data_IF_976592584555
#
_entry.id   IF_976592584555
#
_cell.length_a   1.000
_cell.length_b   1.000
_cell.length_c   1.000
_cell.angle_alpha   90.00
_cell.angle_beta   90.00
_cell.angle_gamma   90.00
#
_symmetry.space_group_name_H-M   'P 1'
#
loop_
_entity.id
_entity.type
_entity.pdbx_description
1 polymer ?
#
# COMPACT_ATOMS: atom_id res chain seq x y z
N UNK A 1 -2.08 -18.67 -13.67
CA UNK A 1 -1.60 -17.76 -12.10
C UNK A 1 -0.92 -16.30 -13.36
N UNK A 2 -1.03 -15.74 -12.71
CA UNK A 2 -0.44 -14.42 -13.62
C UNK A 2 0.65 -14.52 -12.82
N UNK A 3 2.04 -14.03 -13.03
CA UNK A 3 3.08 -13.94 -12.24
C UNK A 3 3.03 -12.71 -11.88
N UNK A 4 3.37 -12.41 -10.77
CA UNK A 4 3.34 -10.80 -9.87
C UNK A 4 4.56 -10.31 -10.74
N UNK A 5 4.04 -8.94 -11.44
CA UNK A 5 4.38 -7.59 -12.05
C UNK A 5 5.89 -7.50 -11.08
N UNK A 6 7.41 -8.20 -11.44
CA UNK A 6 8.28 -7.79 -11.31
C UNK A 6 8.91 -6.69 -10.68
N UNK A 7 8.83 -6.16 -9.09
CA UNK A 7 9.45 -5.09 -8.78
C UNK A 7 8.46 -4.34 -7.99
N UNK A 8 7.13 -4.58 -7.99
CA UNK A 8 6.26 -3.17 -7.22
C UNK A 8 6.28 -3.89 -5.97
N UNK A 9 6.28 -1.96 -5.29
CA UNK A 9 6.52 -1.96 -3.89
C UNK A 9 5.59 -2.01 -2.97
N UNK A 10 5.33 -2.70 -1.56
CA UNK A 10 4.15 -3.17 -1.24
C UNK A 10 4.66 -2.64 0.45
N UNK A 11 4.13 -1.99 0.87
CA UNK A 11 4.35 -1.01 2.14
C UNK A 11 3.50 -2.14 3.45
N UNK A 12 3.93 -2.70 4.21
CA UNK A 12 2.79 -3.46 5.15
C UNK A 12 2.89 -2.45 6.25
N UNK A 13 1.73 -2.46 6.86
CA UNK A 13 1.89 -1.64 8.39
C UNK A 13 0.83 -2.67 9.23
N UNK A 14 1.85 -3.23 10.32
CA UNK A 14 0.99 -4.23 11.28
C UNK A 14 2.04 -3.59 12.85
N UNK A 15 1.60 -4.11 13.51
CA UNK A 15 1.87 -3.57 14.82
C UNK A 15 2.30 -5.40 15.66
N UNK A 16 1.59 -6.31 14.94
CA UNK A 16 2.16 -7.93 16.03
C UNK A 16 3.51 -7.95 14.76
N UNK A 17 5.14 -8.11 15.94
CA UNK A 17 5.67 -8.38 14.97
C UNK A 17 6.17 -9.90 14.28
N UNK A 18 5.06 -11.04 14.65
CA UNK A 18 5.06 -12.04 13.65
C UNK A 18 4.32 -11.95 12.24
N UNK A 19 2.87 -11.61 12.77
CA UNK A 19 2.42 -11.01 11.66
C UNK A 19 2.79 -10.30 10.66
N UNK A 20 3.32 -9.44 10.70
CA UNK A 20 4.56 -8.09 9.91
C UNK A 20 5.38 -9.34 9.05
N UNK A 21 6.60 -9.80 9.79
CA UNK A 21 7.14 -10.40 9.24
C UNK A 21 6.67 -11.49 8.59
N UNK A 22 5.66 -12.43 8.76
CA UNK A 22 5.15 -13.45 7.78
C UNK A 22 4.56 -12.85 6.62
N UNK A 23 4.02 -11.52 6.65
CA UNK A 23 3.32 -10.93 5.07
C UNK A 23 4.22 -10.26 4.57
N UNK A 24 5.61 -10.09 5.27
CA UNK A 24 6.39 -9.17 4.51
C UNK A 24 7.49 -10.32 3.52
N UNK A 25 7.61 -11.46 4.46
CA UNK A 25 8.61 -12.62 3.99
C UNK A 25 7.83 -13.41 2.70
N UNK A 26 6.32 -13.41 3.00
CA UNK A 26 5.46 -14.33 1.96
C UNK A 26 5.58 -13.65 0.45
N UNK A 27 5.37 -11.90 0.72
CA UNK A 27 5.34 -11.09 -0.66
C UNK A 27 6.51 -10.72 -1.18
N UNK A 28 7.75 -11.24 -0.66
CA UNK A 28 9.03 -11.13 -0.92
C UNK A 28 9.48 -12.10 -1.70
N UNK A 29 9.03 -13.28 -1.15
CA UNK A 29 9.01 -14.63 -1.81
C UNK A 29 7.96 -14.27 -3.15
N UNK A 30 7.19 -13.75 -3.27
CA UNK A 30 5.82 -13.46 -4.42
C UNK A 30 6.49 -12.85 -5.23
N UNK A 31 7.79 -11.94 -5.14
CA UNK A 31 8.19 -10.99 -6.42
C UNK A 31 7.98 -9.65 -6.21
N UNK A 32 7.41 -9.24 -5.17
CA UNK A 32 7.25 -7.99 -4.49
C UNK A 32 8.17 -7.48 -3.78
N UNK A 33 8.79 -5.76 -3.71
CA UNK A 33 9.52 -5.67 -2.78
C UNK A 33 8.82 -5.29 -1.82
N UNK A 34 8.62 -5.81 -0.77
CA UNK A 34 7.94 -5.94 0.25
C UNK A 34 9.12 -5.23 1.78
N UNK A 35 8.25 -4.30 2.18
CA UNK A 35 9.00 -3.63 3.43
C UNK A 35 7.94 -3.71 4.66
N UNK A 36 8.16 -4.05 5.92
CA UNK A 36 7.29 -3.72 6.93
C UNK A 36 7.61 -2.40 8.23
N UNK A 37 6.23 -2.12 8.30
CA UNK A 37 6.68 -1.12 9.55
C UNK A 37 5.50 -1.30 10.64
N UNK A 38 5.94 -1.38 12.09
CA UNK A 38 5.29 -1.99 13.15
C UNK A 38 3.99 -0.83 13.60
N UNK A 39 4.35 0.71 12.97
CA UNK A 39 3.39 1.22 13.47
C UNK A 39 2.87 2.10 12.10
N UNK A 40 1.78 3.16 12.54
CA UNK A 40 0.87 3.96 11.41
C UNK A 40 2.14 5.13 11.11
N UNK A 41 2.64 5.67 12.17
CA UNK A 41 3.87 6.90 12.20
C UNK A 41 4.62 6.28 10.82
N UNK A 42 5.43 5.78 11.60
CA UNK A 42 6.63 4.70 10.77
C UNK A 42 6.31 4.41 9.16
N UNK A 43 5.24 3.77 9.05
CA UNK A 43 4.28 3.70 7.78
C UNK A 43 4.69 4.88 6.62
N UNK A 44 4.03 5.78 7.64
CA UNK A 44 3.51 7.09 6.65
C UNK A 44 4.69 8.00 6.32
N UNK A 45 5.88 7.90 7.55
CA UNK A 45 6.92 8.12 6.63
C UNK A 45 7.97 7.23 5.79
N UNK A 46 7.65 6.35 6.33
CA UNK A 46 8.06 5.40 5.06
C UNK A 46 7.78 5.21 3.69
N UNK A 47 6.48 5.73 3.63
CA UNK A 47 5.40 6.01 2.31
C UNK A 47 5.70 7.35 1.67
N UNK A 48 6.16 8.14 2.92
CA UNK A 48 6.24 9.91 1.71
C UNK A 48 7.68 9.91 1.63
N UNK A 49 8.83 9.05 2.04
CA UNK A 49 10.10 8.88 1.79
C UNK A 49 10.02 8.01 0.48
N UNK A 50 9.52 6.95 0.27
CA UNK A 50 9.38 5.91 -1.11
C UNK A 50 8.11 5.55 -1.19
N UNK A 51 7.78 6.26 -2.15
CA UNK A 51 5.90 5.99 -2.58
C UNK A 51 5.88 4.57 -3.11
N UNK A 52 5.37 3.49 -2.09
CA UNK A 52 4.77 2.43 -2.67
C UNK A 52 3.72 2.31 -3.96
N UNK A 53 3.61 1.22 -4.61
CA UNK A 53 2.53 0.86 -5.22
C UNK A 53 1.38 0.49 -4.54
N UNK A 54 1.79 0.15 -3.13
CA UNK A 54 0.19 -0.22 -2.67
C UNK A 54 0.89 -0.28 -1.22
N UNK A 55 -0.74 0.73 0.07
CA UNK A 55 -0.03 -0.09 1.23
C UNK A 55 -1.10 -0.75 1.75
N UNK A 56 -0.91 -2.13 2.91
CA UNK A 56 -1.53 -3.22 3.46
C UNK A 56 -1.28 -2.31 4.81
N UNK A 57 -2.63 -2.20 5.99
CA UNK A 57 -2.30 -1.94 6.76
C UNK A 57 -3.83 -2.19 7.70
N UNK A 58 -3.23 -2.81 8.99
CA UNK A 58 -4.08 -2.82 10.12
C UNK A 58 -4.96 -1.98 10.39
N UNK A 59 -6.06 -2.20 10.72
CA UNK A 59 -7.02 -1.23 10.58
C UNK A 59 -6.77 -0.39 12.56
N UNK A 60 -6.30 -1.45 13.48
CA UNK A 60 -6.33 -1.32 14.88
C UNK A 60 -4.62 -1.13 15.33
N UNK A 61 -3.97 -0.17 15.09
CA UNK A 61 -2.69 0.37 15.99
C UNK A 61 -2.90 1.10 16.71
N UNK A 62 -1.63 1.07 17.73
CA UNK A 62 -1.65 2.25 18.77
C UNK A 62 -1.00 3.19 18.08
N UNK A 63 -1.49 4.56 18.31
CA UNK A 63 -0.81 5.76 17.94
C UNK A 63 -2.01 5.84 17.10
N UNK A 64 -0.84 5.99 15.52
CA UNK A 64 -1.81 6.57 14.51
C UNK A 64 -2.20 4.84 13.70
N UNK A 65 -3.60 5.02 13.50
CA UNK A 65 -4.40 3.94 13.36
C UNK A 65 -4.77 3.36 11.77
N UNK A 66 -4.99 2.56 11.54
CA UNK A 66 -4.99 2.70 9.81
C UNK A 66 -5.98 3.49 8.68
N UNK A 67 -7.14 4.24 9.22
CA UNK A 67 -7.91 5.26 9.43
C UNK A 67 -6.98 6.43 9.34
N UNK A 68 -6.40 6.74 10.46
CA UNK A 68 -5.66 8.03 10.31
C UNK A 68 -4.40 7.87 9.08
N UNK A 69 -3.75 6.89 9.08
CA UNK A 69 -2.74 6.54 7.99
C UNK A 69 -3.31 6.49 6.54
N UNK A 70 -4.35 6.01 6.52
CA UNK A 70 -5.14 6.41 5.30
C UNK A 70 -5.53 7.53 4.52
N UNK A 71 -6.09 8.57 5.56
CA UNK A 71 -6.08 10.11 5.73
C UNK A 71 -4.95 10.82 5.57
N UNK A 72 -3.96 10.52 6.15
CA UNK A 72 -2.65 10.94 5.95
C UNK A 72 -2.24 10.87 4.52
N UNK A 73 -2.12 9.90 4.29
CA UNK A 73 -1.85 9.06 2.84
C UNK A 73 -2.56 10.03 1.55
N UNK A 74 -3.76 9.87 1.77
CA UNK A 74 -4.77 10.59 1.00
C UNK A 74 -4.53 12.22 0.87
N UNK A 75 -4.12 12.68 1.77
CA UNK A 75 -4.07 14.32 1.85
C UNK A 75 -2.65 14.96 0.99
N UNK A 76 -1.55 14.06 0.72
CA UNK A 76 0.12 14.34 0.05
C UNK A 76 -0.48 13.86 -1.02
N UNK A 77 0.45 14.87 -1.98
CA UNK A 77 0.16 14.95 -3.34
C UNK A 77 0.86 13.80 -4.07
N UNK A 78 2.07 13.44 -3.12
CA UNK A 78 2.66 11.81 -3.56
C UNK A 78 1.95 10.99 -3.17
N UNK A 79 1.24 10.55 -2.06
CA UNK A 79 0.58 9.30 -1.92
C UNK A 79 -1.15 9.23 -2.33
N UNK A 80 -1.69 10.53 -2.49
CA UNK A 80 -3.11 10.24 -2.46
C UNK A 80 -3.71 9.05 -3.53
N UNK A 81 -2.81 8.80 -4.44
CA UNK A 81 -3.06 7.70 -5.87
C UNK A 81 -2.92 6.75 -5.09
N UNK A 82 -1.79 6.73 -3.93
CA UNK A 82 -2.17 5.05 -3.54
C UNK A 82 -2.93 4.06 -3.48
N UNK A 83 -3.19 2.89 -4.01
CA UNK A 83 -4.14 1.86 -3.29
C UNK A 83 -3.87 1.67 -1.73
N UNK A 84 -5.00 1.39 -0.86
CA UNK A 84 -4.86 1.09 0.58
C UNK A 84 -5.69 0.32 0.58
N UNK A 85 -5.28 -1.03 1.45
CA UNK A 85 -6.27 -2.83 1.25
C UNK A 85 -5.67 -2.19 3.18
N UNK A 86 -7.05 -2.04 3.58
CA UNK A 86 -6.99 -2.93 4.96
C UNK A 86 -7.22 -3.76 5.70
N UNK A 87 -6.80 -4.27 7.02
CA UNK A 87 -7.52 -5.04 7.60
C UNK A 87 -7.96 -5.22 9.01
N UNK A 88 -9.15 -5.89 9.54
CA UNK A 88 -9.63 -5.75 10.60
C UNK A 88 -10.21 -6.88 11.01
N UNK A 89 -9.56 -6.92 12.43
CA UNK A 89 -10.22 -8.25 13.29
C UNK A 89 -11.82 -8.61 13.32
N UNK A 90 -12.23 -7.17 13.37
CA UNK A 90 -13.92 -6.70 13.28
C UNK A 90 -14.72 -6.39 12.30
N UNK A 91 -15.60 -7.06 11.88
CA UNK A 91 -16.37 -6.53 10.57
C UNK A 91 -17.49 -5.50 10.91
N UNK A 92 -17.79 -4.30 11.64
CA UNK A 92 -19.18 -3.76 11.55
C UNK A 92 -19.59 -2.94 10.55
N UNK A 93 -20.57 -2.44 10.15
CA UNK A 93 -20.95 -1.36 9.54
C UNK A 93 -20.20 -0.21 9.96
N UNK A 94 -20.05 0.04 10.63
CA UNK A 94 -19.57 1.19 11.03
C UNK A 94 -17.77 1.69 10.59
N UNK A 95 -17.34 0.06 10.73
CA UNK A 95 -15.97 0.14 9.77
C UNK A 95 -16.28 0.33 8.54
N UNK A 96 -17.06 -0.96 8.26
CA UNK A 96 -17.96 -0.41 6.23
C UNK A 96 -17.63 0.67 5.98
N UNK A 97 -18.51 1.66 6.93
CA UNK A 97 -19.02 2.67 6.43
C UNK A 97 -17.71 3.63 6.38
N UNK A 98 -16.56 3.96 7.26
CA UNK A 98 -15.86 4.74 7.87
C UNK A 98 -14.71 3.81 7.01
N UNK A 99 -14.68 2.78 6.72
CA UNK A 99 -13.60 2.52 5.28
C UNK A 99 -13.52 3.08 3.95
N UNK A 100 -15.18 3.55 3.52
CA UNK A 100 -15.68 3.73 2.38
C UNK A 100 -15.22 5.29 2.33
N UNK A 101 -15.44 5.96 3.62
CA UNK A 101 -15.09 7.71 3.26
C UNK A 101 -13.77 7.26 3.23
N UNK A 102 -12.66 6.83 3.77
CA UNK A 102 -11.52 6.97 4.08
C UNK A 102 -10.72 6.54 2.57
N UNK A 103 -11.27 6.06 1.80
CA UNK A 103 -11.57 6.17 0.44
C UNK A 103 -10.03 4.65 0.49
N UNK A 104 -10.66 3.48 1.30
CA UNK A 104 -9.93 1.89 1.01
C UNK A 104 -10.47 1.69 -0.49
N UNK A 105 -9.24 0.93 -0.96
CA UNK A 105 -9.81 0.18 -2.02
C UNK A 105 -10.06 -1.28 -1.91
N UNK A 106 -9.65 -1.84 -0.77
CA UNK A 106 -10.06 -3.31 -0.23
C UNK A 106 -10.21 -3.36 1.02
N UNK A 107 -11.02 -4.14 2.45
CA UNK A 107 -10.74 -4.39 3.38
C UNK A 107 -10.49 -6.02 3.45
N UNK A 108 -10.11 -6.52 4.30
CA UNK A 108 -9.58 -7.73 4.59
C UNK A 108 -10.29 -8.30 6.18
N UNK A 109 -10.66 -9.45 6.24
CA UNK A 109 -10.94 -9.90 7.68
C UNK A 109 -10.17 -10.40 8.00
N UNK A 110 -9.39 -10.57 9.37
CA UNK A 110 -8.51 -11.46 10.29
C UNK A 110 -9.14 -12.59 10.99
N UNK A 111 -8.13 -13.51 11.07
CA UNK A 111 -7.08 -13.93 10.31
C UNK A 111 -7.32 -14.26 8.99
N UNK A 112 -6.02 -13.50 7.93
CA UNK A 112 -6.39 -13.27 6.78
C UNK A 112 -4.98 -13.99 6.22
N UNK A 113 -5.31 -15.14 5.44
CA UNK A 113 -3.79 -15.79 4.76
C UNK A 113 -3.20 -15.28 4.27
N UNK A 114 -1.95 -15.24 3.93
CA UNK A 114 -0.99 -14.26 3.11
C UNK A 114 -1.50 -14.85 1.12
N UNK A 115 -2.19 -15.68 1.08
CA UNK A 115 -2.58 -16.42 -0.03
C UNK A 115 -3.73 -15.07 -0.58
N UNK A 116 -4.52 -14.77 0.63
CA UNK A 116 -5.50 -14.03 0.35
C UNK A 116 -5.36 -12.60 -0.07
N UNK A 117 -4.35 -12.40 0.87
CA UNK A 117 -3.88 -10.56 0.40
C UNK A 117 -2.77 -10.42 -0.31
N UNK A 118 -2.07 -11.72 -0.96
CA UNK A 118 -1.71 -11.67 -2.19
C UNK A 118 -2.84 -11.24 -3.12
N UNK A 119 -3.59 -12.27 -3.70
CA UNK A 119 -4.66 -12.01 -4.48
C UNK A 119 -5.30 -10.75 -4.54
N UNK A 120 -5.75 -10.48 -3.55
CA UNK A 120 -6.16 -8.70 -3.12
C UNK A 120 -5.56 -7.74 -3.44
N UNK A 121 -4.15 -7.73 -3.13
CA UNK A 121 -3.12 -7.01 -3.96
C UNK A 121 -3.13 -6.98 -5.40
N UNK A 122 -2.47 -8.02 -5.63
CA UNK A 122 -3.03 -8.30 -7.63
C UNK A 122 -4.39 -7.88 -8.12
N UNK A 123 -5.03 -8.15 -7.27
CA UNK A 123 -6.86 -7.11 -7.78
C UNK A 123 -6.62 -5.57 -8.14
N UNK A 124 -5.92 -5.24 -6.90
CA UNK A 124 -6.20 -4.29 -6.67
C UNK A 124 -5.46 -2.99 -7.48
N UNK A 125 -3.83 -3.97 -7.86
CA UNK A 125 -2.98 -3.41 -8.85
C UNK A 125 -3.13 -3.03 -10.31
N UNK A 126 -3.99 -4.26 -10.11
CA UNK A 126 -4.78 -3.82 -11.69
C UNK A 126 -5.85 -3.21 -12.07
N UNK A 127 -6.72 -3.35 -10.85
CA UNK A 127 -7.94 -1.78 -10.70
C UNK A 127 -7.60 -1.03 -11.34
N UNK A 128 -6.31 -0.40 -10.71
CA UNK A 128 -5.62 1.01 -10.51
C UNK A 128 -4.77 1.22 -11.62
N UNK A 129 -4.21 0.19 -12.56
CA UNK A 129 -3.97 0.15 -13.78
C UNK A 129 -4.57 0.72 -14.61
N UNK A 130 -5.90 -0.14 -14.96
CA UNK A 130 -7.05 -0.33 -15.58
C UNK A 130 -7.83 1.58 -15.27
N UNK A 131 -7.99 2.13 -14.67
CA UNK A 131 -8.31 3.19 -14.14
C UNK A 131 -6.99 4.36 -14.52
N UNK A 132 -6.02 4.35 -14.58
CA UNK A 132 -5.35 5.44 -15.32
C UNK A 132 -5.22 5.06 -16.21
N UNK A 133 -5.37 4.10 -17.50
CA UNK A 133 -5.31 4.17 -18.85
C UNK A 133 -6.43 4.91 -19.25
N UNK A 134 -8.00 4.37 -18.24
CA UNK A 134 -9.18 4.88 -18.86
C UNK A 134 -9.30 6.71 -18.75
N UNK A 135 -8.40 7.09 -17.65
CA UNK A 135 -8.17 8.92 -18.10
C UNK A 135 -7.54 9.10 -18.57
N UNK A 136 -7.08 8.53 -19.65
CA UNK A 136 -6.20 9.04 -21.04
C UNK A 136 -4.93 9.53 -20.39
N UNK A 137 -4.37 9.31 -19.41
CA UNK A 137 -2.31 9.35 -18.60
C UNK A 137 -1.73 8.41 -19.73
N UNK A 138 -1.46 9.06 -20.44
CA UNK A 138 -0.38 7.88 -21.49
C UNK A 138 0.65 7.40 -20.80
N UNK A 139 0.67 5.91 -20.43
CA UNK A 139 1.69 5.00 -19.32
C UNK A 139 2.30 4.67 -20.64
N UNK A 140 2.67 5.37 -21.70
CA UNK A 140 3.99 5.49 -22.84
C UNK A 140 5.54 4.85 -21.86
N UNK A 141 5.40 5.31 -20.48
CA UNK A 141 6.54 5.34 -19.58
C UNK A 141 6.14 4.68 -18.58
N UNK A 142 6.01 2.82 -18.99
CA UNK A 142 6.68 1.94 -17.86
C UNK A 142 8.18 2.10 -17.98
N UNK A 143 8.72 3.46 -16.96
CA UNK A 143 9.70 3.77 -16.32
C UNK A 143 10.08 2.23 -16.23
N UNK A 144 10.97 1.36 -16.19
CA UNK A 144 11.56 -0.24 -15.45
C UNK A 144 11.22 0.14 -14.10
N UNK A 145 11.09 -0.27 -13.10
CA UNK A 145 11.30 0.15 -11.66
C UNK A 145 12.52 0.29 -11.15
N UNK A 146 12.75 1.51 -11.13
CA UNK A 146 14.16 2.43 -10.56
C UNK A 146 14.40 1.71 -8.92
N UNK A 147 15.56 1.00 -8.82
CA UNK A 147 15.46 0.80 -7.20
C UNK A 147 15.23 1.73 -6.40
N UNK A 148 14.55 1.95 -5.44
CA UNK A 148 14.06 2.98 -4.15
C UNK A 148 15.14 3.72 -4.18
N UNK A 149 16.39 3.78 -4.39
CA UNK A 149 17.67 4.82 -4.54
C UNK A 149 17.40 5.76 -5.21
N UNK A 150 16.88 5.38 -5.84
CA UNK A 150 16.73 6.44 -7.52
C UNK A 150 15.30 7.27 -8.00
N UNK A 151 14.32 6.33 -7.22
CA UNK A 151 12.71 7.16 -7.31
C UNK A 151 13.28 8.30 -6.35
N UNK A 152 13.76 8.44 -5.50
CA UNK A 152 13.78 9.36 -4.65
C UNK A 152 14.75 10.55 -5.26
N UNK A 153 15.70 10.19 -6.12
CA UNK A 153 16.69 10.90 -6.70
C UNK A 153 16.14 11.99 -8.37
N UNK A 154 14.74 11.46 -8.67
CA UNK A 154 14.16 11.74 -9.57
C UNK A 154 13.27 12.74 -9.01
N UNK A 155 12.47 12.13 -7.97
CA UNK A 155 11.66 13.27 -7.36
C UNK A 155 12.03 14.43 -6.95
N UNK A 156 13.33 14.74 -6.16
CA UNK A 156 14.45 15.48 -6.04
C UNK A 156 14.46 16.44 -6.86
N UNK A 157 14.99 15.85 -8.12
CA UNK A 157 15.38 16.94 -9.59
C UNK A 157 13.82 17.64 -9.63
N UNK A 158 12.92 17.04 -9.84
CA UNK A 158 11.79 17.70 -10.09
C UNK A 158 10.96 19.23 -8.63
N UNK A 159 11.68 19.14 -8.26
CA UNK A 159 11.84 20.22 -7.39
C UNK A 159 10.64 20.03 -6.43
N UNK A 160 10.28 18.45 -5.97
CA UNK A 160 9.43 18.28 -4.65
C UNK A 160 10.38 18.29 -3.72
N UNK A 161 10.72 19.75 -3.04
CA UNK A 161 10.99 19.75 -1.78
C UNK A 161 10.22 19.04 -0.26
N UNK A 162 10.61 18.59 0.51
CA UNK A 162 10.00 18.07 1.47
C UNK A 162 10.43 19.24 2.90
#
# INVERSE_FOLDING_TARGET
>A
MEVPTPGRVVLVAEDDPHSLSGYVEFLSTAGFIASGRGDGREALASALENVPDVVVTDIAMPGLDGFGLAAALHADRLTKHVPIIGMTAHWTSEIQSEAQRAGFSAMLLKPCLPTHLLAEIERVLRHARLMAGALGRDTHEVEPALPVGLRNAVLRRRGVDF
#
